data_IF_950271363773
#
_entry.id   IF_950271363773
#
_cell.length_a   1.000
_cell.length_b   1.000
_cell.length_c   1.000
_cell.angle_alpha   90.00
_cell.angle_beta   90.00
_cell.angle_gamma   90.00
#
_symmetry.space_group_name_H-M   'P 1'
#
loop_
_entity.id
_entity.type
_entity.pdbx_description
1 polymer ?
#
# COMPACT_ATOMS: atom_id res chain seq x y z
N UNK A 1 29.51 15.43 5.16
CA UNK A 1 30.10 15.30 3.78
C UNK A 1 29.22 15.63 3.01
N UNK A 2 29.85 16.62 1.69
CA UNK A 2 29.08 17.10 0.58
C UNK A 2 28.69 15.89 -0.38
N UNK A 3 27.54 16.13 -1.36
CA UNK A 3 26.32 15.34 -1.52
C UNK A 3 26.69 16.01 -2.89
N UNK A 4 26.22 14.62 -4.13
CA UNK A 4 25.80 15.51 -5.33
C UNK A 4 24.72 13.90 -5.83
N UNK A 5 23.69 14.51 -6.38
CA UNK A 5 22.89 13.68 -6.45
C UNK A 5 22.34 13.30 -8.13
N UNK A 6 21.49 12.24 -8.69
CA UNK A 6 21.32 11.83 -9.91
C UNK A 6 19.66 11.45 -9.74
N UNK A 7 18.67 11.97 -10.47
CA UNK A 7 17.06 10.94 -10.62
C UNK A 7 17.68 10.03 -11.87
N UNK A 8 17.14 9.26 -11.62
CA UNK A 8 16.96 8.03 -12.59
C UNK A 8 15.92 7.01 -13.07
N UNK A 9 15.38 7.61 -14.21
CA UNK A 9 14.31 7.13 -15.10
C UNK A 9 14.18 5.65 -16.09
N UNK A 10 13.80 4.40 -15.29
CA UNK A 10 13.91 3.48 -16.65
C UNK A 10 12.69 2.79 -16.53
N UNK A 11 12.20 1.67 -17.35
CA UNK A 11 11.30 1.02 -18.26
C UNK A 11 11.30 -0.72 -18.59
N UNK A 12 12.52 -1.35 -17.64
CA UNK A 12 12.25 -3.08 -17.54
C UNK A 12 11.14 -3.36 -17.11
N UNK A 13 9.92 -3.32 -18.29
CA UNK A 13 8.39 -3.89 -17.47
C UNK A 13 7.26 -2.70 -17.40
N UNK A 14 7.66 -2.37 -16.40
CA UNK A 14 7.10 -1.10 -15.62
C UNK A 14 8.01 0.28 -15.58
N UNK A 15 7.41 1.44 -15.10
CA UNK A 15 8.16 2.16 -14.92
C UNK A 15 8.52 2.66 -13.58
N UNK A 16 9.85 2.91 -13.30
CA UNK A 16 10.64 3.24 -12.42
C UNK A 16 11.15 4.73 -11.79
N UNK A 17 11.41 5.60 -10.70
CA UNK A 17 11.81 6.49 -10.62
C UNK A 17 12.97 6.20 -9.35
N UNK A 18 14.06 6.44 -8.98
CA UNK A 18 14.88 6.04 -8.20
C UNK A 18 16.05 7.06 -7.64
N UNK A 19 15.93 8.02 -6.77
CA UNK A 19 16.59 8.75 -6.79
C UNK A 19 18.09 7.76 -6.32
N UNK A 20 19.40 8.17 -6.68
CA UNK A 20 20.68 8.02 -6.21
C UNK A 20 21.28 9.06 -5.73
N UNK A 21 22.05 9.41 -4.39
CA UNK A 21 23.14 10.53 -3.49
C UNK A 21 24.24 9.94 -3.87
N UNK A 22 25.59 10.29 -4.57
CA UNK A 22 26.77 10.03 -3.94
C UNK A 22 27.16 11.49 -3.03
N UNK A 23 28.02 10.56 -2.29
CA UNK A 23 28.91 11.39 -1.04
C UNK A 23 30.08 12.02 -1.72
N UNK A 24 30.83 12.88 -1.07
CA UNK A 24 32.07 13.41 -1.99
C UNK A 24 33.61 12.48 -1.77
N UNK A 25 33.24 11.24 -0.83
CA UNK A 25 33.92 10.11 -0.35
C UNK A 25 33.43 9.08 -1.85
N UNK A 26 31.98 8.95 -2.16
CA UNK A 26 32.20 7.63 -3.23
C UNK A 26 31.21 7.17 -2.97
N UNK A 27 30.69 7.41 -1.78
CA UNK A 27 29.67 6.63 -0.74
C UNK A 27 28.20 6.50 -1.62
N UNK A 28 27.35 5.50 -2.51
CA UNK A 28 25.83 5.68 -2.79
C UNK A 28 24.87 4.99 -2.09
N UNK A 29 24.42 6.04 -2.19
CA UNK A 29 22.83 5.57 -1.77
C UNK A 29 21.70 5.90 -2.47
N UNK A 30 20.71 4.62 -2.60
CA UNK A 30 19.36 4.62 -3.42
C UNK A 30 18.14 4.79 -2.63
N UNK A 31 17.42 5.48 -2.82
CA UNK A 31 15.87 5.74 -2.79
C UNK A 31 14.85 5.37 -3.82
N UNK A 32 13.62 4.81 -3.88
CA UNK A 32 12.63 4.96 -4.31
C UNK A 32 11.99 5.77 -4.84
N UNK A 33 11.36 6.53 -5.50
CA UNK A 33 10.70 7.65 -6.16
C UNK A 33 9.05 7.26 -6.69
N UNK A 34 9.19 6.12 -7.03
CA UNK A 34 7.82 5.66 -8.00
C UNK A 34 6.85 5.73 -7.39
N UNK A 35 5.65 6.32 -8.12
CA UNK A 35 4.49 6.87 -8.13
C UNK A 35 3.59 6.64 -9.56
N UNK A 36 3.39 5.37 -9.07
CA UNK A 36 2.73 5.03 -10.51
C UNK A 36 1.56 5.55 -10.89
N UNK A 37 1.98 5.64 -12.24
CA UNK A 37 0.68 7.07 -13.13
C UNK A 37 1.36 8.29 -13.29
N UNK A 38 2.15 9.00 -12.38
CA UNK A 38 2.44 9.92 -11.94
C UNK A 38 4.46 10.28 -11.99
N UNK A 39 4.75 9.82 -12.73
CA UNK A 39 6.09 8.86 -12.47
C UNK A 39 6.98 10.28 -12.53
N UNK A 40 6.47 11.03 -14.11
CA UNK A 40 7.43 12.12 -14.39
C UNK A 40 7.00 13.60 -13.21
N UNK A 41 5.90 13.47 -12.53
CA UNK A 41 5.95 14.48 -11.98
C UNK A 41 6.58 14.77 -10.40
N UNK A 42 7.30 13.10 -9.88
CA UNK A 42 7.82 12.79 -9.22
C UNK A 42 9.49 12.77 -9.47
N UNK A 43 9.74 12.48 -11.02
CA UNK A 43 11.39 13.05 -11.14
C UNK A 43 10.96 14.47 -11.41
N UNK A 44 10.36 15.26 -12.38
CA UNK A 44 10.50 16.77 -12.00
C UNK A 44 10.79 17.38 -11.09
N UNK A 45 9.83 16.99 -10.20
CA UNK A 45 10.21 17.45 -8.69
C UNK A 45 11.17 17.34 -7.66
N UNK A 46 12.27 16.11 -7.65
CA UNK A 46 13.25 15.69 -7.68
C UNK A 46 14.56 16.50 -8.19
N UNK A 47 14.37 16.20 -9.48
CA UNK A 47 15.37 16.92 -10.43
C UNK A 47 15.32 18.80 -10.31
N UNK A 48 14.60 19.35 -10.56
CA UNK A 48 14.52 20.56 -10.26
C UNK A 48 14.03 21.51 -8.97
N UNK A 49 13.87 20.63 -7.90
CA UNK A 49 13.40 21.26 -6.85
C UNK A 49 14.11 20.79 -5.35
N UNK A 50 14.28 19.53 -5.50
CA UNK A 50 14.84 18.49 -4.10
C UNK A 50 15.93 18.54 -4.80
N UNK A 51 16.91 18.09 -5.25
CA UNK A 51 18.19 17.68 -5.92
C UNK A 51 19.16 19.26 -5.29
N UNK A 52 18.96 20.42 -5.72
CA UNK A 52 19.38 21.44 -5.58
C UNK A 52 19.58 21.75 -4.20
N UNK A 53 18.77 21.41 -3.54
CA UNK A 53 19.29 21.97 -2.45
C UNK A 53 19.82 20.88 -1.09
N UNK A 54 19.89 19.75 -1.85
CA UNK A 54 20.45 18.49 -1.50
C UNK A 54 21.93 19.02 -1.32
N UNK A 55 22.35 19.69 -2.44
CA UNK A 55 24.07 19.46 -2.90
C UNK A 55 24.22 20.70 -2.21
N UNK A 56 25.83 19.88 -1.49
CA UNK A 56 26.55 20.67 -0.11
C UNK A 56 25.84 20.48 1.43
N UNK A 57 25.08 19.92 1.17
CA UNK A 57 24.69 18.81 2.76
C UNK A 57 25.74 18.29 2.91
N UNK A 58 24.80 17.80 4.59
CA UNK A 58 25.74 16.65 5.02
C UNK A 58 25.13 15.41 4.81
N UNK A 59 25.80 14.43 4.67
CA UNK A 59 24.54 13.22 4.07
C UNK A 59 24.12 12.55 5.47
N UNK A 60 24.89 12.85 6.90
CA UNK A 60 24.52 12.31 8.00
C UNK A 60 23.21 12.94 8.55
N UNK A 61 23.07 13.89 8.24
CA UNK A 61 21.71 14.74 8.86
C UNK A 61 20.58 14.61 8.25
N UNK A 62 20.46 13.25 9.09
CA UNK A 62 18.89 12.60 7.78
C UNK A 62 17.80 13.61 8.31
N UNK A 63 17.47 13.86 9.82
CA UNK A 63 16.57 14.36 10.55
C UNK A 63 16.37 15.63 10.00
N UNK A 64 17.75 16.39 9.74
CA UNK A 64 17.40 17.80 9.78
C UNK A 64 16.56 17.97 8.24
N UNK A 65 17.16 16.93 6.91
CA UNK A 65 17.16 17.27 5.68
C UNK A 65 15.57 16.64 5.52
N UNK A 66 15.11 15.85 6.63
CA UNK A 66 13.74 15.21 6.35
C UNK A 66 12.43 16.29 6.80
N UNK A 67 13.30 16.93 8.24
CA UNK A 67 12.38 18.22 8.60
C UNK A 67 12.50 19.39 7.62
N UNK A 68 13.14 19.96 7.01
CA UNK A 68 14.03 21.15 5.94
C UNK A 68 12.45 20.84 4.56
N UNK A 69 12.84 19.64 3.93
CA UNK A 69 11.95 18.90 3.13
C UNK A 69 10.22 19.18 3.24
N UNK A 70 9.72 18.41 4.95
CA UNK A 70 8.47 18.34 4.73
C UNK A 70 7.74 19.71 4.92
N UNK A 71 7.79 20.61 4.90
CA UNK A 71 6.27 22.09 5.21
C UNK A 71 5.57 21.63 4.56
N UNK A 72 5.67 20.83 3.28
CA UNK A 72 4.12 20.60 2.42
C UNK A 72 3.87 18.98 2.73
N UNK A 73 2.36 18.36 2.30
CA UNK A 73 2.72 17.13 2.18
C UNK A 73 1.45 17.07 0.77
N UNK A 74 1.75 15.48 0.24
CA UNK A 74 0.98 15.46 -1.10
C UNK A 74 1.49 13.97 -0.98
N UNK A 75 0.91 13.21 -2.24
CA UNK A 75 1.55 12.15 -2.50
C UNK A 75 3.44 12.16 -3.24
N UNK A 76 3.38 13.33 -4.63
CA UNK A 76 4.41 13.86 -5.27
C UNK A 76 5.50 14.26 -4.27
N UNK A 77 4.96 15.22 -3.59
CA UNK A 77 6.47 15.53 -2.36
C UNK A 77 6.54 14.23 -1.36
N UNK A 78 5.75 13.90 -0.95
CA UNK A 78 5.72 12.30 0.11
C UNK A 78 7.14 11.28 -0.72
N UNK A 79 6.39 11.46 -2.11
CA UNK A 79 7.55 10.28 -2.73
C UNK A 79 9.12 11.02 -2.58
N UNK A 80 8.89 12.16 -3.19
CA UNK A 80 10.55 12.52 -3.22
C UNK A 80 10.89 12.82 -2.23
N UNK A 81 10.76 12.96 -0.88
CA UNK A 81 11.01 12.73 0.61
C UNK A 81 11.51 11.42 0.86
N UNK A 82 10.78 10.34 0.52
CA UNK A 82 10.76 9.30 1.56
C UNK A 82 11.87 8.81 0.33
N UNK A 83 12.32 8.82 -1.02
CA UNK A 83 13.14 8.58 -2.05
C UNK A 83 14.75 9.71 -1.15
N UNK A 84 14.98 10.83 -0.89
CA UNK A 84 15.80 11.04 -0.41
C UNK A 84 16.00 10.25 1.34
N UNK A 85 15.11 10.48 2.12
CA UNK A 85 15.22 9.75 3.32
C UNK A 85 16.01 8.11 3.03
N UNK A 86 15.11 7.64 2.23
CA UNK A 86 15.68 5.89 1.69
C UNK A 86 17.28 5.88 1.62
N UNK A 87 17.86 6.73 0.73
CA UNK A 87 19.07 7.10 0.17
C UNK A 87 20.20 7.26 1.29
N UNK A 88 19.74 8.69 1.99
CA UNK A 88 20.16 8.78 3.40
C UNK A 88 20.42 7.63 4.25
N UNK A 89 19.64 6.39 4.46
CA UNK A 89 19.74 5.84 5.27
C UNK A 89 20.36 4.67 4.99
N UNK A 90 20.25 4.76 3.01
CA UNK A 90 21.25 3.76 2.66
C UNK A 90 22.64 4.25 2.76
N UNK A 91 22.74 5.10 2.57
CA UNK A 91 24.45 5.69 2.87
C UNK A 91 24.83 5.16 4.52
N UNK A 92 24.02 5.77 5.11
CA UNK A 92 24.15 5.39 6.46
C UNK A 92 24.45 4.19 6.75
N UNK A 93 23.70 3.18 6.47
CA UNK A 93 24.27 1.73 7.23
C UNK A 93 25.32 1.13 6.07
N UNK A 94 25.58 1.65 5.03
CA UNK A 94 26.75 1.75 4.32
C UNK A 94 28.35 2.07 4.98
N UNK A 95 27.89 3.38 5.45
CA UNK A 95 29.18 3.53 6.36
C UNK A 95 29.69 3.44 7.20
N UNK A 96 28.53 2.95 8.03
CA UNK A 96 28.46 1.91 9.46
C UNK A 96 29.03 0.90 9.15
N UNK A 97 29.13 -0.13 7.87
CA UNK A 97 29.12 -1.54 7.60
C UNK A 97 28.14 -2.50 7.93
N UNK A 98 26.93 -1.70 8.24
CA UNK A 98 25.94 -2.96 8.83
C UNK A 98 25.02 -2.95 8.27
N UNK A 99 24.01 -3.67 7.75
CA UNK A 99 22.74 -3.65 6.96
C UNK A 99 21.94 -3.23 7.85
N UNK A 100 20.82 -2.29 7.29
CA UNK A 100 19.82 -1.16 7.69
C UNK A 100 18.72 -1.46 9.27
N UNK A 101 18.43 -2.89 9.04
CA UNK A 101 18.01 -3.12 10.38
C UNK A 101 18.64 -3.19 11.90
N UNK A 102 20.10 -3.56 11.49
CA UNK A 102 21.09 -3.20 12.86
C UNK A 102 20.80 -1.70 13.47
N UNK A 103 20.99 -0.66 12.79
CA UNK A 103 20.76 0.60 12.45
C UNK A 103 19.26 0.86 13.44
N UNK A 104 18.34 0.28 12.81
CA UNK A 104 16.54 0.05 13.65
C UNK A 104 16.50 -0.50 14.69
N UNK A 105 17.72 -0.97 15.12
CA UNK A 105 16.91 -1.72 16.72
C UNK A 105 17.62 -3.20 16.51
N UNK A 106 18.09 -3.30 15.55
CA UNK A 106 18.46 -4.73 15.52
C UNK A 106 17.09 -6.17 15.16
N UNK A 107 17.58 -7.60 15.10
CA UNK A 107 16.56 -8.49 14.24
C UNK A 107 15.57 -9.00 15.88
N UNK A 108 14.36 -8.36 15.20
CA UNK A 108 13.05 -9.07 16.03
C UNK A 108 12.24 -10.31 15.55
N UNK A 109 13.01 -10.36 14.57
CA UNK A 109 12.32 -12.12 13.79
C UNK A 109 13.66 -12.70 13.02
N UNK A 110 12.96 -14.19 12.74
CA UNK A 110 13.82 -14.80 11.58
C UNK A 110 13.97 -14.76 10.20
N UNK A 111 12.53 -14.19 9.63
CA UNK A 111 11.64 -13.60 8.50
C UNK A 111 10.30 -12.98 8.35
N UNK A 112 10.17 -12.41 7.61
CA UNK A 112 8.55 -11.31 6.88
C UNK A 112 7.55 -12.44 6.75
N UNK A 113 6.54 -12.97 7.34
CA UNK A 113 5.39 -13.23 6.42
C UNK A 113 5.01 -12.65 4.76
N UNK A 114 4.91 -12.70 3.53
CA UNK A 114 4.56 -12.51 2.76
C UNK A 114 3.26 -12.90 2.24
N UNK A 115 2.02 -13.04 1.48
CA UNK A 115 0.71 -12.88 1.18
C UNK A 115 1.11 -13.37 -0.57
N UNK A 116 0.72 -13.81 -1.18
CA UNK A 116 0.22 -14.43 -2.36
C UNK A 116 -0.90 -13.35 -3.15
N UNK A 117 -0.82 -13.02 -4.16
CA UNK A 117 -2.10 -12.40 -4.87
C UNK A 117 -2.45 -13.81 -6.38
N UNK A 118 -3.75 -14.72 -5.62
CA UNK A 118 -4.50 -15.54 -6.13
C UNK A 118 -5.64 -14.75 -6.75
N UNK A 119 -5.41 -14.77 -8.12
CA UNK A 119 -7.12 -14.44 -9.04
C UNK A 119 -7.60 -15.37 -10.03
N UNK A 120 -8.54 -15.54 -10.37
CA UNK A 120 -9.53 -16.04 -11.30
C UNK A 120 -10.47 -15.09 -12.08
N UNK A 121 -10.84 -15.86 -12.89
CA UNK A 121 -12.30 -14.56 -13.43
C UNK A 121 -13.60 -16.44 -13.03
N UNK A 122 -13.23 -17.20 -12.65
CA UNK A 122 -14.20 -18.26 -11.98
C UNK A 122 -13.29 -18.91 -11.04
N UNK A 123 -13.92 -19.97 -9.73
CA UNK A 123 -13.61 -20.56 -9.30
C UNK A 123 -12.53 -21.83 -9.31
N UNK A 124 -12.71 -22.19 -10.44
CA UNK A 124 -12.07 -23.35 -10.61
C UNK A 124 -10.39 -22.55 -11.02
N UNK A 125 -9.60 -21.28 -11.62
CA UNK A 125 -8.87 -20.68 -12.12
C UNK A 125 -8.29 -19.87 -10.81
N UNK A 126 -9.17 -19.34 -10.05
CA UNK A 126 -8.85 -18.84 -8.40
C UNK A 126 -8.18 -20.13 -7.42
N UNK A 127 -8.92 -21.45 -7.98
CA UNK A 127 -8.10 -22.82 -7.10
C UNK A 127 -6.85 -23.02 -7.61
N UNK A 128 -6.52 -23.17 -8.98
CA UNK A 128 -5.34 -23.34 -9.60
C UNK A 128 -4.82 -22.32 -9.50
N UNK A 129 -4.67 -20.68 -9.02
CA UNK A 129 -3.94 -20.07 -8.83
C UNK A 129 -3.71 -20.08 -7.11
N UNK A 130 -4.39 -19.97 -6.45
CA UNK A 130 -3.77 -20.65 -5.01
C UNK A 130 -3.47 -21.69 -4.87
N UNK A 131 -3.17 -22.86 -5.37
CA UNK A 131 -2.44 -24.10 -5.10
C UNK A 131 -0.86 -23.43 -5.65
N UNK A 132 -0.92 -22.85 -6.93
CA UNK A 132 0.31 -22.82 -7.54
C UNK A 132 0.90 -21.55 -6.48
N UNK A 133 0.77 -20.65 -5.27
CA UNK A 133 0.98 -19.60 -5.07
C UNK A 133 1.68 -20.58 -3.34
N UNK A 134 0.60 -21.70 -3.29
CA UNK A 134 1.08 -22.72 -1.92
C UNK A 134 2.20 -23.52 -2.73
N UNK A 135 2.51 -23.84 -4.05
CA UNK A 135 4.15 -24.70 -4.40
C UNK A 135 4.83 -23.65 -3.71
N UNK A 136 4.91 -22.39 -4.09
CA UNK A 136 5.84 -21.55 -3.68
C UNK A 136 6.54 -20.91 -2.69
N UNK A 137 5.64 -21.74 -1.78
CA UNK A 137 5.20 -21.71 -0.27
C UNK A 137 4.81 -20.39 0.29
N UNK A 138 4.07 -19.84 -0.22
CA UNK A 138 2.74 -18.65 -0.28
C UNK A 138 2.01 -19.17 1.09
N UNK A 139 2.93 -18.65 2.66
CA UNK A 139 1.84 -19.15 3.77
C UNK A 139 0.23 -17.58 3.52
N UNK A 140 -0.02 -17.05 2.86
CA UNK A 140 -0.96 -16.55 3.29
C UNK A 140 -1.29 -16.03 1.85
N UNK A 141 -2.64 -15.94 1.42
CA UNK A 141 -2.85 -15.34 0.10
C UNK A 141 -3.96 -14.61 0.51
N UNK A 142 -3.95 -13.17 -0.72
CA UNK A 142 -5.23 -12.28 -1.14
C UNK A 142 -5.46 -13.32 -2.33
N UNK A 143 -6.86 -13.01 -2.23
CA UNK A 143 -8.04 -13.93 -3.22
C UNK A 143 -8.85 -12.33 -3.70
N UNK A 144 -9.09 -12.22 -4.94
CA UNK A 144 -9.55 -11.65 -5.71
C UNK A 144 -10.21 -12.81 -7.25
N UNK A 145 -11.58 -12.55 -7.34
CA UNK A 145 -11.88 -12.92 -8.35
C UNK A 145 -12.89 -11.93 -9.25
N UNK A 146 -13.38 -12.49 -10.59
CA UNK A 146 -14.42 -12.34 -11.46
C UNK A 146 -15.52 -11.78 -11.13
N UNK A 147 -16.66 -11.12 -10.67
CA UNK A 147 -17.69 -10.95 -10.36
C UNK A 147 -19.07 -11.20 -11.80
N UNK A 148 -19.56 -11.99 -11.67
CA UNK A 148 -20.55 -12.53 -12.94
C UNK A 148 -21.57 -10.88 -12.88
N UNK A 149 -21.38 -10.69 -14.72
CA UNK A 149 -22.16 -9.54 -15.03
C UNK A 149 -21.03 -8.31 -15.21
N UNK A 150 -19.74 -8.10 -14.71
CA UNK A 150 -19.16 -7.22 -14.91
C UNK A 150 -17.87 -8.15 -15.79
N UNK A 151 -17.47 -7.62 -17.04
CA UNK A 151 -16.44 -7.26 -17.91
C UNK A 151 -14.78 -7.13 -17.62
N UNK A 152 -14.66 -6.38 -16.22
CA UNK A 152 -13.33 -6.34 -15.74
C UNK A 152 -13.73 -6.02 -14.09
N UNK A 153 -12.86 -6.69 -13.51
CA UNK A 153 -12.94 -6.33 -11.95
C UNK A 153 -11.35 -6.16 -11.40
N UNK A 154 -10.93 -4.68 -10.63
CA UNK A 154 -9.68 -4.53 -9.90
C UNK A 154 -9.20 -6.10 -9.30
N UNK A 155 -7.96 -6.33 -9.73
CA UNK A 155 -6.88 -7.41 -9.50
C UNK A 155 -7.73 -8.55 -9.61
N UNK A 156 -8.27 -9.09 -10.66
CA UNK A 156 -8.13 -10.27 -11.72
C UNK A 156 -7.36 -9.70 -12.99
N UNK A 157 -6.06 -10.86 -12.88
CA UNK A 157 -5.62 -11.16 -14.22
C UNK A 157 -6.67 -12.10 -14.89
N UNK A 158 -6.82 -11.25 -16.21
CA UNK A 158 -7.84 -12.16 -17.23
C UNK A 158 -6.29 -13.24 -17.69
N UNK A 159 -6.85 -14.60 -18.05
CA UNK A 159 -6.08 -15.45 -18.56
C UNK A 159 -5.25 -15.09 -19.89
N UNK A 160 -5.85 -14.13 -20.82
CA UNK A 160 -5.51 -13.55 -21.69
C UNK A 160 -3.86 -12.72 -21.67
N UNK A 161 -3.76 -12.54 -20.60
CA UNK A 161 -2.88 -11.02 -20.02
C UNK A 161 -1.67 -11.60 -19.76
N UNK A 162 -1.62 -13.00 -19.28
CA UNK A 162 -0.51 -13.46 -18.87
C UNK A 162 1.22 -13.48 -20.42
N UNK A 163 0.51 -13.30 -21.65
CA UNK A 163 1.28 -13.76 -22.59
C UNK A 163 1.62 -12.37 -22.87
N UNK A 164 1.51 -11.62 -22.55
CA UNK A 164 1.66 -9.85 -23.33
C UNK A 164 2.85 -9.33 -22.36
N UNK A 165 3.72 -10.08 -21.30
CA UNK A 165 4.67 -9.25 -20.53
C UNK A 165 5.82 -9.26 -21.67
N UNK A 166 6.46 -8.23 -21.80
CA UNK A 166 7.43 -8.01 -22.94
C UNK A 166 9.06 -8.55 -22.29
N UNK A 167 9.40 -10.04 -22.68
CA UNK A 167 10.42 -10.88 -22.44
C UNK A 167 10.24 -12.17 -22.23
N UNK A 168 9.51 -13.16 -23.20
CA UNK A 168 10.04 -14.49 -23.04
C UNK A 168 9.67 -15.77 -22.44
N UNK A 169 9.19 -15.64 -21.14
CA UNK A 169 9.17 -15.77 -19.94
C UNK A 169 8.00 -16.27 -19.56
N UNK A 170 7.32 -17.81 -18.91
CA UNK A 170 6.07 -18.30 -19.57
C UNK A 170 5.71 -17.93 -17.74
N UNK A 171 6.39 -17.44 -17.06
CA UNK A 171 6.08 -16.21 -15.57
C UNK A 171 4.36 -16.14 -15.43
N UNK A 172 3.82 -16.08 -14.85
CA UNK A 172 2.33 -15.92 -14.75
C UNK A 172 2.80 -14.87 -14.00
N UNK A 173 2.65 -13.28 -14.67
CA UNK A 173 3.22 -12.08 -14.42
C UNK A 173 1.48 -11.42 -13.64
N UNK A 174 2.03 -11.42 -12.32
CA UNK A 174 1.13 -10.91 -11.29
C UNK A 174 0.73 -9.80 -11.31
N UNK A 175 -0.68 -9.31 -12.17
CA UNK A 175 -1.41 -7.93 -11.92
C UNK A 175 -0.70 -6.85 -11.66
N UNK A 176 -0.46 -6.33 -13.63
CA UNK A 176 -0.38 -4.88 -13.41
C UNK A 176 -1.45 -3.86 -13.58
N UNK A 177 -1.97 -2.86 -12.74
CA UNK A 177 -3.08 -2.25 -12.78
C UNK A 177 -2.14 -0.90 -13.85
N UNK A 178 -1.39 -0.55 -13.70
CA UNK A 178 -1.04 0.56 -14.83
C UNK A 178 -0.69 -0.50 -16.32
N UNK A 179 -1.73 -0.29 -17.24
CA UNK A 179 -1.98 -0.99 -18.14
C UNK A 179 -0.96 0.25 -18.72
N UNK A 180 -0.07 -0.52 -20.10
CA UNK A 180 0.74 0.58 -21.55
C UNK A 180 -0.02 1.21 -21.93
N UNK A 181 -1.43 1.88 -21.80
CA UNK A 181 -2.07 2.81 -22.34
C UNK A 181 -1.87 4.55 -22.11
N UNK A 182 -1.71 4.96 -23.44
CA UNK A 182 -2.40 6.58 -22.81
C UNK A 182 -3.01 7.06 -22.02
N UNK A 183 -4.56 6.61 -21.96
CA UNK A 183 -5.20 6.87 -21.33
C UNK A 183 -5.47 5.64 -20.38
N UNK A 184 -6.25 6.39 -18.82
CA UNK A 184 -6.93 5.02 -18.23
C UNK A 184 -7.39 4.46 -18.90
N UNK A 185 -7.92 2.86 -18.18
CA UNK A 185 -8.71 2.15 -18.49
C UNK A 185 -10.08 2.17 -17.72
N UNK A 186 -11.17 2.30 -18.27
CA UNK A 186 -12.48 2.18 -17.84
C UNK A 186 -12.93 1.20 -17.25
N UNK A 187 -12.98 1.03 -16.14
CA UNK A 187 -13.87 0.25 -15.31
C UNK A 187 -15.41 -0.14 -14.88
N UNK A 188 -16.32 -0.87 -15.56
CA UNK A 188 -17.81 -1.04 -15.08
C UNK A 188 -17.80 -1.45 -13.87
N UNK A 189 -18.72 -0.94 -12.99
CA UNK A 189 -18.77 -1.32 -11.32
C UNK A 189 -20.35 -2.06 -10.90
N UNK A 190 -20.72 -2.96 -10.24
CA UNK A 190 -21.99 -2.84 -9.52
C UNK A 190 -21.73 -3.47 -8.40
N UNK A 191 -21.88 -2.41 -7.03
CA UNK A 191 -21.50 -3.35 -5.36
C UNK A 191 -22.54 -4.24 -4.98
N UNK A 192 -23.53 -4.22 -5.33
CA UNK A 192 -24.90 -5.53 -5.61
C UNK A 192 -24.61 -6.45 -6.17
N UNK A 193 -24.08 -6.48 -7.17
CA UNK A 193 -23.33 -8.10 -7.65
C UNK A 193 -22.32 -8.57 -6.93
N UNK A 194 -21.26 -7.77 -6.85
CA UNK A 194 -20.19 -7.67 -5.86
C UNK A 194 -20.40 -8.24 -4.43
N UNK A 195 -21.49 -7.57 -3.53
CA UNK A 195 -21.82 -8.24 -2.63
C UNK A 195 -22.69 -9.07 -2.20
N UNK A 196 -23.04 -9.70 -3.38
CA UNK A 196 -23.77 -11.30 -3.78
C UNK A 196 -22.91 -12.44 -3.91
N UNK A 197 -22.04 -11.64 -4.54
CA UNK A 197 -20.86 -13.11 -5.03
C UNK A 197 -20.05 -13.20 -4.03
N UNK A 198 -19.00 -12.08 -3.28
CA UNK A 198 -17.90 -12.27 -2.38
C UNK A 198 -17.76 -13.15 -1.18
N UNK A 199 -18.65 -13.00 -0.53
CA UNK A 199 -19.40 -14.69 0.35
C UNK A 199 -19.32 -15.80 0.32
N UNK A 200 -20.20 -16.51 -1.41
CA UNK A 200 -19.85 -17.38 -1.82
C UNK A 200 -18.50 -18.35 -2.35
N UNK A 201 -17.66 -17.13 -2.64
CA UNK A 201 -16.37 -17.12 -3.28
C UNK A 201 -15.60 -17.67 -1.83
N UNK A 202 -15.40 -17.07 -0.61
CA UNK A 202 -15.00 -16.85 0.61
C UNK A 202 -15.57 -18.54 0.88
N UNK A 203 -16.73 -18.57 0.70
CA UNK A 203 -17.07 -20.13 1.59
C UNK A 203 -16.15 -21.28 0.57
N UNK A 204 -16.51 -21.23 -1.12
CA UNK A 204 -16.15 -22.31 -1.58
C UNK A 204 -14.12 -22.18 -1.69
N UNK A 205 -13.62 -21.44 -1.18
CA UNK A 205 -12.27 -21.26 -0.62
C UNK A 205 -11.96 -21.62 0.68
N UNK A 206 -12.52 -21.76 1.49
CA UNK A 206 -12.69 -21.89 2.61
C UNK A 206 -12.85 -23.86 3.04
N UNK A 207 -14.05 -24.39 1.73
CA UNK A 207 -14.26 -25.43 1.68
C UNK A 207 -13.23 -26.38 1.38
N UNK A 208 -12.38 -25.62 0.46
CA UNK A 208 -11.21 -26.24 -0.58
C UNK A 208 -10.26 -26.14 0.40
N UNK A 209 -9.56 -25.15 0.50
CA UNK A 209 -8.69 -25.02 1.48
C UNK A 209 -8.17 -25.23 2.98
N UNK A 210 -9.23 -25.24 3.59
CA UNK A 210 -9.98 -25.18 5.01
C UNK A 210 -9.47 -24.08 5.63
N UNK A 211 -9.56 -24.11 7.29
CA UNK A 211 -9.71 -22.56 7.91
C UNK A 211 -8.19 -22.51 8.40
N UNK A 212 -7.23 -22.87 8.19
CA UNK A 212 -5.87 -22.60 8.87
C UNK A 212 -5.30 -21.77 7.32
N UNK A 213 -5.60 -21.73 6.49
CA UNK A 213 -5.26 -20.68 5.61
C UNK A 213 -5.62 -19.50 5.41
N UNK A 214 -4.29 -18.07 6.10
CA UNK A 214 -4.56 -16.86 5.93
C UNK A 214 -5.04 -16.41 5.41
N UNK A 215 -6.74 -16.09 4.96
CA UNK A 215 -7.07 -15.46 3.25
C UNK A 215 -6.74 -13.78 3.83
N UNK A 216 -6.93 -12.83 2.57
CA UNK A 216 -6.93 -11.64 2.47
C UNK A 216 -7.79 -11.35 1.50
N UNK A 217 -8.38 -10.14 1.17
CA UNK A 217 -9.90 -9.41 0.54
C UNK A 217 -9.49 -7.79 0.52
N UNK A 218 -9.06 -7.33 -1.12
CA UNK A 218 -9.37 -6.43 -0.85
C UNK A 218 -10.26 -5.49 -1.99
N UNK A 219 -11.33 -4.66 -0.86
CA UNK A 219 -12.34 -4.22 -1.60
C UNK A 219 -12.10 -3.17 -2.62
N UNK A 220 -11.07 -2.42 -2.87
CA UNK A 220 -10.72 -1.08 -3.80
C UNK A 220 -11.24 0.10 -3.44
N UNK A 221 -12.11 0.18 -2.55
CA UNK A 221 -12.19 1.51 -1.84
C UNK A 221 -13.77 2.01 -2.89
N UNK A 222 -14.57 0.65 -3.17
CA UNK A 222 -15.39 0.75 -3.63
C UNK A 222 -16.86 0.64 -3.19
N UNK A 223 -16.52 0.39 -1.81
CA UNK A 223 -18.26 0.46 -1.05
C UNK A 223 -18.00 1.54 0.19
N UNK A 224 -19.34 2.14 -0.06
CA UNK A 224 -20.06 3.09 1.21
C UNK A 224 -19.67 1.94 2.81
N UNK A 225 -19.52 3.15 3.71
CA UNK A 225 -19.34 2.82 4.94
C UNK A 225 -20.02 1.63 5.45
N UNK A 226 -21.59 1.36 5.31
CA UNK A 226 -22.36 1.20 5.74
C UNK A 226 -22.32 -0.82 5.14
N UNK A 227 -22.10 0.15 3.47
CA UNK A 227 -21.75 -1.67 2.36
C UNK A 227 -20.59 -2.53 3.39
N UNK A 228 -19.81 -1.65 3.21
CA UNK A 228 -18.65 -1.66 4.10
C UNK A 228 -18.51 -2.79 5.28
N UNK A 229 -19.55 -2.29 6.36
CA UNK A 229 -20.13 -3.00 7.31
C UNK A 229 -20.89 -4.38 7.28
N UNK A 230 -21.82 -4.52 5.89
CA UNK A 230 -22.35 -5.44 5.55
C UNK A 230 -21.43 -6.57 5.15
N UNK A 231 -20.57 -5.81 3.91
CA UNK A 231 -19.40 -7.09 3.59
C UNK A 231 -18.77 -7.73 4.84
N UNK A 232 -18.48 -7.10 5.75
CA UNK A 232 -17.65 -7.47 6.55
C UNK A 232 -17.83 -8.52 7.57
N UNK A 233 -19.55 -7.98 7.86
CA UNK A 233 -20.35 -9.05 8.66
C UNK A 233 -20.73 -10.16 7.73
N UNK A 234 -21.05 -10.37 6.38
CA UNK A 234 -20.55 -11.64 5.68
C UNK A 234 -19.68 -12.15 5.73
N UNK A 235 -18.20 -12.01 5.92
CA UNK A 235 -17.66 -12.48 5.98
C UNK A 235 -16.53 -13.18 6.99
N UNK A 236 -17.12 -12.52 8.29
CA UNK A 236 -17.47 -13.35 9.22
C UNK A 236 -16.65 -14.11 9.29
N UNK A 237 -17.85 -15.58 9.19
CA UNK A 237 -17.57 -17.25 9.09
C UNK A 237 -16.33 -17.44 8.62
N UNK A 238 -15.72 -16.89 7.88
CA UNK A 238 -14.22 -17.31 6.78
C UNK A 238 -13.19 -16.42 7.15
N UNK A 239 -13.07 -15.89 8.84
CA UNK A 239 -11.94 -15.54 9.70
C UNK A 239 -10.80 -14.88 8.83
N UNK A 240 -10.79 -14.08 7.63
CA UNK A 240 -10.00 -13.25 7.37
C UNK A 240 -9.33 -12.54 7.89
N UNK A 241 -7.87 -12.88 7.30
CA UNK A 241 -7.02 -12.18 8.16
C UNK A 241 -6.74 -10.73 8.21
N UNK A 242 -7.33 -9.94 6.81
CA UNK A 242 -8.02 -9.03 7.08
C UNK A 242 -8.76 -8.52 5.49
N UNK A 243 -9.62 -7.82 5.45
CA UNK A 243 -10.52 -6.87 4.08
C UNK A 243 -9.87 -5.42 4.51
N UNK A 244 -9.17 -5.58 2.93
CA UNK A 244 -8.54 -3.90 2.88
C UNK A 244 -9.46 -3.08 2.40
N UNK A 245 -9.03 -2.08 2.42
CA UNK A 245 -9.39 -0.35 1.74
C UNK A 245 -11.29 -0.45 1.77
N UNK A 246 -11.68 -1.18 2.56
CA UNK A 246 -13.27 -1.38 2.24
C UNK A 246 -14.19 0.15 1.43
N UNK A 247 -13.55 0.96 1.83
CA UNK A 247 -14.08 2.54 1.48
C UNK A 247 -13.09 3.92 1.60
N UNK A 248 -13.20 4.63 0.97
CA UNK A 248 -12.76 6.17 0.98
C UNK A 248 -12.76 6.43 2.34
N UNK A 249 -10.97 7.04 2.44
CA UNK A 249 -10.69 7.14 4.09
C UNK A 249 -9.86 8.52 4.32
N UNK A 250 -10.37 9.93 2.91
CA UNK A 250 -9.79 10.82 3.33
C UNK A 250 -10.76 11.68 4.72
N UNK A 251 -12.02 11.52 4.90
CA UNK A 251 -12.58 11.26 5.98
C UNK A 251 -12.65 9.82 7.42
N UNK A 252 -11.68 10.09 8.16
CA UNK A 252 -11.09 8.83 8.93
C UNK A 252 -12.34 8.54 10.00
N UNK A 253 -13.60 9.52 10.35
CA UNK A 253 -14.38 8.90 11.09
C UNK A 253 -15.28 7.67 10.30
N UNK A 254 -15.47 7.51 9.24
CA UNK A 254 -16.47 6.46 8.48
C UNK A 254 -16.11 4.89 8.89
N UNK A 255 -14.47 4.80 8.69
CA UNK A 255 -13.66 3.85 9.47
C UNK A 255 -14.57 2.71 10.83
N UNK A 256 -14.97 4.17 11.72
CA UNK A 256 -15.41 3.97 12.69
C UNK A 256 -17.16 3.27 12.97
N UNK A 257 -17.63 3.77 11.94
CA UNK A 257 -18.97 2.96 11.62
C UNK A 257 -18.58 1.47 10.91
N UNK A 258 -17.58 1.42 10.27
CA UNK A 258 -17.23 -0.45 9.70
C UNK A 258 -17.09 -1.08 11.32
N UNK A 259 -16.35 -0.58 11.43
CA UNK A 259 -15.82 -1.19 13.13
C UNK A 259 -16.40 -1.34 14.47
N UNK A 260 -17.78 -0.45 14.14
CA UNK A 260 -19.03 -1.10 15.21
C UNK A 260 -19.78 -2.08 14.88
N UNK A 261 -19.96 -2.44 13.37
CA UNK A 261 -20.76 -3.18 12.70
C UNK A 261 -19.75 -4.96 12.34
N UNK A 262 -18.64 -5.17 13.24
CA UNK A 262 -18.26 -6.44 12.01
C UNK A 262 -16.91 -6.60 12.92
N UNK A 263 -16.26 -7.82 13.32
CA UNK A 263 -15.46 -8.30 14.03
C UNK A 263 -14.44 -8.47 12.97
N UNK A 264 -14.15 -8.68 11.87
CA UNK A 264 -13.55 -9.08 10.55
C UNK A 264 -12.60 -7.93 11.00
N UNK A 265 -11.24 -8.09 10.27
CA UNK A 265 -10.25 -7.42 10.94
C UNK A 265 -10.26 -6.19 9.38
N UNK A 266 -10.50 -5.09 9.18
CA UNK A 266 -10.30 -3.94 8.34
C UNK A 266 -8.81 -3.37 8.39
N UNK A 267 -8.11 -3.54 7.20
CA UNK A 267 -6.98 -2.34 6.85
C UNK A 267 -7.12 -1.53 5.76
N UNK A 268 -6.54 -0.54 6.18
CA UNK A 268 -6.29 0.61 4.90
C UNK A 268 -4.83 0.63 4.28
N UNK A 269 -4.77 0.56 2.97
CA UNK A 269 -3.63 0.71 2.65
C UNK A 269 -3.20 2.65 2.24
N UNK A 270 -2.35 2.38 2.68
CA UNK A 270 -1.58 3.94 2.63
C UNK A 270 -1.36 3.92 1.91
N UNK A 271 -0.77 5.12 0.69
CA UNK A 271 -0.19 5.40 -0.52
C UNK A 271 1.26 5.92 0.20
N UNK A 272 1.07 5.94 1.68
CA UNK A 272 2.82 6.26 2.71
C UNK A 272 3.11 4.73 2.98
N UNK A 273 4.54 4.58 2.78
CA UNK A 273 4.82 3.09 2.94
C UNK A 273 4.58 2.66 5.13
N UNK A 274 4.70 1.56 4.71
CA UNK A 274 4.39 0.68 5.52
C UNK A 274 4.53 1.23 7.24
N UNK A 275 4.95 2.25 7.67
CA UNK A 275 4.99 3.14 8.85
C UNK A 275 4.02 3.97 9.65
N UNK A 276 2.94 3.39 9.63
CA UNK A 276 1.86 4.50 10.58
C UNK A 276 2.29 4.07 12.24
N UNK A 277 2.95 5.01 12.67
CA UNK A 277 3.37 5.39 14.04
C UNK A 277 2.88 7.18 14.27
N UNK A 278 2.01 7.60 14.11
CA UNK A 278 1.65 8.98 14.13
C UNK A 278 2.03 10.06 13.13
N UNK A 279 1.20 10.18 12.22
CA UNK A 279 0.92 11.42 11.34
C UNK A 279 -0.62 12.06 11.89
N UNK A 280 -0.62 13.35 11.70
CA UNK A 280 -2.32 14.42 12.05
C UNK A 280 -3.31 13.70 11.62
N UNK A 281 -3.40 12.91 10.15
CA UNK A 281 -4.51 12.66 9.43
C UNK A 281 -4.90 11.72 10.28
N UNK A 282 -4.17 10.67 11.32
CA UNK A 282 -5.20 9.95 12.41
C UNK A 282 -5.37 10.18 13.47
N UNK A 283 -5.03 11.25 13.49
CA UNK A 283 -5.43 12.01 15.00
C UNK A 283 -7.12 12.71 15.24
N UNK A 284 -7.58 13.00 14.00
CA UNK A 284 -8.94 13.53 14.65
C UNK A 284 -10.40 12.73 14.98
N UNK A 285 -10.27 11.74 16.35
CA UNK A 285 -11.03 11.20 16.46
C UNK A 285 -11.28 11.59 18.11
N UNK A 286 -10.52 11.99 18.65
CA UNK A 286 -10.27 12.42 20.21
C UNK A 286 -10.26 13.66 20.82
N UNK A 287 -11.18 14.77 20.06
CA UNK A 287 -11.30 16.38 20.45
C UNK A 287 -12.52 17.09 20.52
N UNK A 288 -13.36 16.18 20.63
CA UNK A 288 -15.24 16.43 20.57
C UNK A 288 -16.04 16.41 21.99
N UNK A 289 -15.08 16.18 22.54
CA UNK A 289 -15.93 15.25 23.76
C UNK A 289 -15.58 16.35 25.58
N UNK A 290 -15.14 17.33 25.49
CA UNK A 290 -15.13 17.79 26.74
C UNK A 290 -15.07 19.20 27.02
N UNK A 291 -16.43 19.91 26.85
CA UNK A 291 -17.07 21.26 27.30
C UNK A 291 -18.25 21.30 27.36
N UNK A 292 -18.79 20.79 28.34
CA UNK A 292 -19.68 20.77 29.22
C UNK A 292 -19.62 20.51 30.79
N UNK A 293 -19.82 21.68 31.30
CA UNK A 293 -19.25 21.15 33.27
C UNK A 293 -18.47 22.18 33.66
N UNK A 294 -18.73 23.59 34.27
CA UNK A 294 -18.48 24.54 34.97
C UNK A 294 -18.59 25.45 35.27
N UNK A 295 -20.17 25.36 36.20
CA UNK A 295 -20.11 25.95 37.69
C UNK A 295 -20.52 26.97 38.02
N UNK A 296 -21.82 27.89 37.53
CA UNK A 296 -22.65 29.18 38.33
C UNK A 296 -22.52 29.09 39.48
N UNK A 297 -22.15 28.87 40.50
CA UNK A 297 -22.84 29.15 42.03
C UNK A 297 -22.47 30.63 41.91
N UNK A 298 -23.54 31.35 42.66
CA UNK A 298 -23.43 32.75 43.48
C UNK A 298 -24.50 32.83 44.20
N UNK A 299 -24.18 32.58 45.26
CA UNK A 299 -25.33 32.93 46.50
C UNK A 299 -26.10 34.11 46.53
N UNK A 300 -27.27 34.01 47.15
CA UNK A 300 -28.42 35.21 47.30
C UNK A 300 -27.98 35.15 49.08
N UNK A 301 -27.85 36.20 49.89
CA UNK A 301 -28.43 36.21 50.99
C UNK A 301 -29.89 35.66 51.44
#
# INVERSE_FOLDING_TARGET
>A
MRITAAVLVTSPGRNFVTLRITTGDGVTGLGDATLNGRELAVAAYLSEHVVPLLIGRDAHAIEDTWQYLIPRRGPVTMAAIAAVDTALWDIKAKVAGLPLYQLLGGRSRRGTLCYGHASGAELPELFDSIRAHQEQGYRAIRVQTGVPGLSSVYGVASSANAAAGAGGTTARYDHEPARRSVVPVEEQWDTRAYLRHIPGVFEAVRSEFGAELPLLHDAHHRLTPIQAAKLGKLLEPYDLFWLEDVTPAENQAVLRRVREHTTTRTRRRTSRGRSLRRSEHTRNSGRLATNFGEGRARARP
#
